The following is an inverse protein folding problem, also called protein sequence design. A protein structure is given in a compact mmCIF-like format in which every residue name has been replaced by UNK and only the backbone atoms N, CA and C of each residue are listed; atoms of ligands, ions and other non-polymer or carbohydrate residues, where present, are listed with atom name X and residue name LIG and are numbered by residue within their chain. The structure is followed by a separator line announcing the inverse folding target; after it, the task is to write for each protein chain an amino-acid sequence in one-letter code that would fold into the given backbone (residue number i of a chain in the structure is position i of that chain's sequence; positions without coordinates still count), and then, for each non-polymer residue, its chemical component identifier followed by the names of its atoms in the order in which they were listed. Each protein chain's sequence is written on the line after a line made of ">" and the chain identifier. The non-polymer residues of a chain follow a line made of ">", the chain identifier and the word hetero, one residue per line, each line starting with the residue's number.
data_IF_699508121472
#
_entry.id   IF_699508121472
#
_cell.length_a   1.000
_cell.length_b   1.000
_cell.length_c   1.000
_cell.angle_alpha   90.00
_cell.angle_beta   90.00
_cell.angle_gamma   90.00
#
_symmetry.space_group_name_H-M   'P 1'
#
loop_
_entity.id
_entity.type
_entity.pdbx_description
1 polymer ?
#
# COMPACT_ATOMS: atom_id res chain seq x y z
N UNK A 1 -37.04 27.47 34.83
CA UNK A 1 -36.62 26.27 34.33
C UNK A 1 -35.29 26.68 33.15
N UNK A 2 -33.84 26.96 33.81
CA UNK A 2 -32.40 27.38 32.69
C UNK A 2 -31.81 25.95 31.93
N UNK A 3 -32.15 25.96 30.29
CA UNK A 3 -31.89 25.43 29.46
C UNK A 3 -30.28 25.61 29.22
N UNK A 4 -29.15 24.46 29.94
CA UNK A 4 -27.88 24.51 29.88
C UNK A 4 -26.99 23.54 29.50
N UNK A 5 -28.11 22.43 28.69
CA UNK A 5 -27.18 21.18 28.16
C UNK A 5 -26.86 21.65 27.03
N UNK A 6 -26.83 22.27 26.23
CA UNK A 6 -26.30 22.37 24.55
C UNK A 6 -25.27 23.05 24.62
N UNK A 7 -24.37 23.62 25.51
CA UNK A 7 -23.04 24.15 25.15
C UNK A 7 -22.29 23.63 25.42
N UNK A 8 -22.32 22.42 25.92
CA UNK A 8 -20.95 21.49 26.44
C UNK A 8 -20.87 20.75 25.26
N UNK A 9 -21.63 19.80 24.73
CA UNK A 9 -21.91 19.26 23.41
C UNK A 9 -21.23 19.78 21.90
N UNK A 10 -20.98 21.11 21.53
CA UNK A 10 -20.46 21.74 20.85
C UNK A 10 -18.85 21.96 20.91
N UNK A 11 -18.77 21.76 22.13
CA UNK A 11 -16.94 22.03 22.29
C UNK A 11 -16.46 20.76 22.09
N UNK A 12 -16.64 19.75 22.30
CA UNK A 12 -16.53 18.34 21.97
C UNK A 12 -16.18 17.52 21.13
N UNK A 13 -17.30 18.32 19.89
CA UNK A 13 -17.18 17.92 18.38
C UNK A 13 -15.97 18.62 17.41
N UNK A 14 -15.85 19.95 18.00
CA UNK A 14 -14.98 20.77 17.41
C UNK A 14 -13.71 20.24 17.46
N UNK A 15 -13.47 20.00 19.20
CA UNK A 15 -11.65 19.20 18.83
C UNK A 15 -11.62 18.00 17.94
N UNK A 16 -12.67 17.08 18.25
CA UNK A 16 -12.74 16.07 17.52
C UNK A 16 -12.37 16.03 16.06
N UNK A 17 -12.90 17.45 15.19
CA UNK A 17 -12.59 17.62 13.88
C UNK A 17 -10.93 17.77 13.72
N UNK A 18 -10.41 18.57 15.06
CA UNK A 18 -8.96 19.21 14.31
C UNK A 18 -7.98 18.01 14.21
N UNK A 19 -8.32 17.34 14.95
CA UNK A 19 -7.43 15.80 15.27
C UNK A 19 -8.15 14.94 13.43
N UNK A 20 -8.55 15.11 13.30
CA UNK A 20 -9.07 14.54 11.59
C UNK A 20 -8.76 15.15 10.98
N UNK A 21 -8.04 16.60 10.68
CA UNK A 21 -7.13 17.48 9.95
C UNK A 21 -6.27 16.70 9.25
N UNK A 22 -5.81 16.04 8.68
CA UNK A 22 -4.80 15.45 7.38
C UNK A 22 -4.03 16.60 7.94
N UNK A 23 -3.10 17.04 8.03
CA UNK A 23 -2.17 17.78 7.83
C UNK A 23 -1.08 17.66 6.91
N UNK A 24 -1.44 18.51 5.47
CA UNK A 24 -0.87 18.28 4.23
C UNK A 24 0.32 18.00 4.65
N UNK A 25 0.95 16.65 4.29
CA UNK A 25 2.38 16.37 4.76
C UNK A 25 2.94 16.51 3.50
N UNK A 26 4.00 16.96 2.74
CA UNK A 26 4.86 16.67 2.35
C UNK A 26 4.35 16.33 0.43
N UNK A 27 2.82 15.99 0.25
CA UNK A 27 2.73 15.54 -1.56
C UNK A 27 2.86 13.76 -1.07
N UNK A 28 3.16 13.33 -0.20
CA UNK A 28 3.18 11.85 -0.04
C UNK A 28 2.27 10.88 0.15
N UNK A 29 1.68 10.03 -0.26
CA UNK A 29 0.68 8.94 0.14
C UNK A 29 1.36 7.94 0.45
N UNK A 30 0.61 7.32 2.02
CA UNK A 30 1.27 6.35 2.75
C UNK A 30 0.65 5.15 2.09
N UNK A 31 1.27 4.15 1.43
CA UNK A 31 0.67 3.03 0.97
C UNK A 31 0.47 1.36 2.04
N UNK A 32 1.87 1.65 2.54
CA UNK A 32 1.81 0.79 3.59
C UNK A 32 2.25 1.14 4.91
N UNK A 33 0.94 1.27 5.93
CA UNK A 33 1.16 1.83 7.30
C UNK A 33 1.31 0.66 8.02
N UNK A 34 2.04 0.12 8.13
CA UNK A 34 2.30 -1.34 8.58
C UNK A 34 1.12 -2.16 8.43
N UNK A 35 0.40 -2.90 9.20
CA UNK A 35 -0.46 -4.29 8.88
C UNK A 35 -1.20 -3.61 8.04
N UNK A 36 -2.05 -2.54 8.37
CA UNK A 36 -3.49 -1.89 7.59
C UNK A 36 -3.18 -1.80 6.37
N UNK A 37 -1.70 -1.76 5.97
CA UNK A 37 -1.07 -1.14 4.11
C UNK A 37 -2.11 -2.61 3.73
N UNK A 38 -2.27 -3.68 3.95
CA UNK A 38 -2.41 -4.38 3.03
C UNK A 38 -4.41 -4.31 2.53
N UNK A 39 -4.54 -3.57 3.37
CA UNK A 39 -6.27 -2.98 2.71
C UNK A 39 -6.26 -2.44 1.78
N UNK A 40 -5.05 -1.48 1.53
CA UNK A 40 -4.71 -0.68 -0.02
C UNK A 40 -4.78 -1.34 -1.40
N UNK A 41 -4.73 -2.73 -1.23
CA UNK A 41 -4.67 -3.87 -2.43
C UNK A 41 -5.59 -4.49 -2.32
N UNK A 42 -5.25 -5.10 -4.03
CA UNK A 42 -6.19 -6.13 -3.83
C UNK A 42 -5.31 -7.07 -4.41
N UNK A 43 -5.75 -8.89 -4.23
CA UNK A 43 -4.88 -9.50 -4.12
C UNK A 43 -4.63 -10.55 -5.90
N UNK A 44 -4.11 -10.78 -6.55
CA UNK A 44 -4.07 -11.59 -7.26
C UNK A 44 -3.02 -12.88 -7.50
N UNK A 45 -3.29 -13.94 -7.60
CA UNK A 45 -2.66 -15.14 -7.71
C UNK A 45 -2.44 -15.92 -6.25
N UNK A 46 -1.72 -16.66 -5.55
CA UNK A 46 -2.03 -17.67 -4.93
C UNK A 46 -0.87 -17.54 -3.60
N UNK A 47 -0.03 -15.84 -4.28
CA UNK A 47 1.13 -16.25 -2.74
C UNK A 47 0.18 -15.69 -1.39
N UNK A 48 0.87 -15.73 -0.37
CA UNK A 48 0.62 -16.13 1.04
C UNK A 48 1.04 -14.70 2.25
N UNK A 49 0.25 -13.55 0.65
CA UNK A 49 0.08 -12.06 1.57
C UNK A 49 -0.08 -12.15 2.52
N UNK A 50 0.75 -11.34 3.69
CA UNK A 50 0.31 -11.22 5.23
C UNK A 50 1.03 -9.80 5.95
N UNK A 51 0.31 -9.24 6.71
CA UNK A 51 1.18 -8.24 7.46
C UNK A 51 2.01 -9.20 8.51
N UNK A 52 2.94 -8.85 8.89
CA UNK A 52 3.99 -9.46 9.75
C UNK A 52 5.31 -8.49 10.15
N UNK A 53 4.69 -8.05 11.81
CA UNK A 53 5.90 -7.02 12.65
C UNK A 53 6.04 -5.74 11.28
N UNK A 54 5.09 -5.22 11.02
CA UNK A 54 4.41 -3.72 10.24
C UNK A 54 5.39 -3.94 9.45
N UNK A 55 5.61 -4.51 8.43
CA UNK A 55 5.95 -5.36 7.00
C UNK A 55 4.94 -6.38 6.28
N UNK A 56 4.58 -6.27 5.36
CA UNK A 56 4.03 -6.19 3.96
C UNK A 56 4.92 -8.49 3.31
N UNK A 57 4.12 -9.46 3.79
CA UNK A 57 5.44 -10.67 3.69
C UNK A 57 4.83 -11.52 2.68
N UNK A 58 5.71 -12.06 1.51
CA UNK A 58 4.98 -13.48 1.22
C UNK A 58 6.84 -14.12 1.30
N UNK A 59 6.50 -15.38 1.25
CA UNK A 59 7.56 -15.73 1.71
C UNK A 59 6.84 -17.81 1.27
N UNK A 60 5.75 -18.10 0.80
CA UNK A 60 4.99 -19.20 0.40
C UNK A 60 3.62 -19.15 -0.68
N UNK A 61 3.97 -20.02 -1.21
CA UNK A 61 2.44 -20.28 -2.11
C UNK A 61 3.15 -19.90 -3.87
N UNK A 62 2.45 -19.80 -4.61
CA UNK A 62 3.06 -19.35 -5.87
C UNK A 62 3.03 -17.90 -6.73
N UNK A 63 2.98 -17.76 -7.94
CA UNK A 63 3.38 -16.41 -8.01
C UNK A 63 2.10 -15.49 -8.01
N UNK A 64 1.88 -14.77 -6.90
CA UNK A 64 0.53 -13.71 -6.72
C UNK A 64 1.61 -12.02 -6.22
N UNK A 65 0.68 -11.18 -6.64
CA UNK A 65 0.68 -9.90 -6.77
C UNK A 65 -0.02 -9.01 -5.78
N UNK A 66 0.39 -7.78 -5.32
CA UNK A 66 -0.50 -7.25 -4.78
C UNK A 66 -1.01 -5.91 -5.72
N UNK A 67 -1.92 -5.46 -5.99
CA UNK A 67 -2.02 -4.37 -6.38
C UNK A 67 -3.23 -3.40 -6.01
N UNK A 68 -2.33 -1.84 -5.84
CA UNK A 68 -3.12 -0.81 -5.89
C UNK A 68 -4.32 -0.78 -6.36
N UNK A 69 -5.54 -0.58 -5.44
CA UNK A 69 -7.06 0.00 -5.46
C UNK A 69 -7.01 0.95 -6.67
N UNK A 70 -6.06 2.21 -5.98
CA UNK A 70 -5.64 3.13 -6.87
C UNK A 70 -4.90 3.30 -8.01
N UNK A 71 -5.66 3.96 -8.99
CA UNK A 71 -4.64 4.42 -10.12
C UNK A 71 -3.86 5.16 -9.84
N UNK A 72 -2.57 5.64 -10.40
CA UNK A 72 -2.10 6.31 -10.56
C UNK A 72 -1.22 7.03 -11.79
N UNK A 73 -1.55 8.08 -12.14
CA UNK A 73 -1.21 8.46 -13.53
C UNK A 73 0.61 8.95 -13.70
N UNK A 74 0.65 10.05 -12.66
CA UNK A 74 1.92 10.58 -12.56
C UNK A 74 2.23 10.66 -11.51
N UNK A 75 3.67 10.03 -10.80
CA UNK A 75 3.64 9.44 -9.60
C UNK A 75 5.56 9.34 -9.15
N UNK A 76 5.77 9.84 -8.22
CA UNK A 76 6.82 9.35 -7.95
C UNK A 76 6.56 7.87 -6.56
N UNK A 77 7.42 6.98 -6.43
CA UNK A 77 7.22 5.88 -5.55
C UNK A 77 8.74 5.96 -4.71
N UNK A 78 8.54 5.85 -3.41
CA UNK A 78 9.53 5.04 -2.39
C UNK A 78 9.03 4.00 -2.25
N UNK A 79 9.86 2.59 -2.03
CA UNK A 79 9.60 1.54 -1.59
C UNK A 79 10.59 1.07 -0.97
N UNK A 80 10.73 -0.29 0.04
CA UNK A 80 11.64 -0.29 0.53
C UNK A 80 11.14 -1.72 0.68
N UNK A 81 12.26 -2.82 0.44
CA UNK A 81 12.13 -4.16 0.52
C UNK A 81 13.42 -4.89 1.50
N UNK A 82 13.16 -6.10 1.74
CA UNK A 82 13.84 -6.92 2.19
C UNK A 82 13.78 -8.37 1.38
N UNK A 83 14.84 -8.84 1.10
CA UNK A 83 14.65 -10.00 -0.14
C UNK A 83 15.67 -11.09 0.55
N UNK A 84 15.56 -12.37 0.47
CA UNK A 84 16.28 -13.99 0.29
C UNK A 84 17.15 -13.68 -0.86
N UNK A 85 18.58 -14.30 -1.20
CA UNK A 85 18.77 -14.42 -2.40
C UNK A 85 18.30 -14.78 -3.23
N UNK A 86 17.43 -15.69 -2.98
CA UNK A 86 16.66 -17.10 -3.99
C UNK A 86 15.19 -16.25 -4.28
N UNK A 87 15.23 -14.70 -3.58
CA UNK A 87 14.17 -14.14 -3.63
C UNK A 87 14.45 -13.73 -5.50
N UNK A 88 12.93 -14.00 -6.42
CA UNK A 88 12.54 -13.11 -7.40
C UNK A 88 11.31 -12.57 -7.42
N UNK A 89 11.11 -11.15 -7.43
CA UNK A 89 10.00 -10.07 -7.57
C UNK A 89 10.02 -9.28 -8.25
N UNK A 90 9.43 -7.93 -7.70
CA UNK A 90 9.64 -6.88 -8.61
C UNK A 90 8.37 -5.75 -7.86
N UNK A 91 8.71 -5.02 -8.79
CA UNK A 91 7.77 -3.40 -8.39
C UNK A 91 7.06 -3.21 -9.94
N UNK A 92 5.65 -3.19 -10.55
CA UNK A 92 5.00 -3.62 -11.74
C UNK A 92 4.26 -2.30 -11.69
N UNK A 93 4.31 -1.07 -12.58
CA UNK A 93 4.06 0.04 -12.98
C UNK A 93 3.17 0.21 -13.91
N UNK A 94 2.32 0.86 -14.00
CA UNK A 94 1.86 1.25 -15.64
C UNK A 94 1.28 0.15 -16.31
N UNK A 95 0.66 -1.09 -15.25
CA UNK A 95 -0.30 -2.20 -16.13
C UNK A 95 -1.16 -1.52 -16.93
N UNK A 96 -1.28 -2.27 -17.95
CA UNK A 96 -2.51 -2.42 -18.88
C UNK A 96 -3.95 -3.01 -18.38
N UNK A 97 -3.11 -3.90 -18.26
CA UNK A 97 -4.46 -4.81 -17.72
C UNK A 97 -4.48 -5.51 -16.25
N UNK A 98 -4.74 -4.46 -15.52
CA UNK A 98 -4.58 -4.98 -13.51
C UNK A 98 -4.65 -5.85 -13.35
N UNK A 99 -5.68 -6.98 -14.08
CA UNK A 99 -5.69 -8.40 -13.90
C UNK A 99 -4.88 -9.35 -13.80
N UNK A 100 -3.90 -8.79 -15.24
CA UNK A 100 -2.66 -9.85 -15.65
C UNK A 100 -1.42 -9.07 -15.77
N UNK A 101 -0.13 -9.26 -14.63
CA UNK A 101 0.67 -8.78 -14.04
C UNK A 101 1.66 -9.73 -15.02
N UNK A 102 2.44 -9.24 -15.72
CA UNK A 102 3.71 -9.59 -16.43
C UNK A 102 4.45 -8.33 -17.48
N UNK A 103 5.64 -8.80 -17.61
CA UNK A 103 6.51 -7.98 -18.60
C UNK A 103 6.27 -7.57 -19.85
N UNK A 104 4.99 -8.81 -20.42
CA UNK A 104 3.95 -8.33 -21.49
C UNK A 104 3.02 -6.75 -21.44
N UNK A 105 2.62 -6.84 -19.72
CA UNK A 105 1.21 -6.26 -19.90
C UNK A 105 2.01 -4.65 -19.11
N UNK A 106 2.78 -5.08 -18.22
CA UNK A 106 3.79 -3.74 -17.30
C UNK A 106 4.76 -3.74 -17.69
N UNK A 107 5.23 -2.40 -17.11
CA UNK A 107 6.50 -2.49 -16.83
C UNK A 107 7.55 -3.08 -15.33
N UNK A 108 8.35 -2.91 -15.01
CA UNK A 108 8.93 -3.67 -14.36
C UNK A 108 10.66 -3.34 -13.46
N UNK A 109 10.36 -3.01 -12.36
CA UNK A 109 11.14 -2.73 -11.29
C UNK A 109 11.83 -3.92 -10.96
N UNK A 110 12.73 -4.43 -11.31
CA UNK A 110 12.68 -6.12 -10.82
C UNK A 110 13.56 -6.53 -9.74
N UNK A 111 13.14 -7.26 -9.43
CA UNK A 111 13.66 -7.48 -7.21
C UNK A 111 14.28 -8.98 -8.10
N UNK A 112 15.53 -9.30 -8.36
CA UNK A 112 16.36 -10.44 -8.26
C UNK A 112 17.77 -10.43 -8.67
N UNK A 113 18.03 -10.82 -6.73
CA UNK A 113 19.86 -10.47 -7.33
C UNK A 113 20.45 -12.04 -7.75
N UNK A 114 19.79 -12.73 -7.91
CA UNK A 114 20.68 -14.32 -9.13
C UNK A 114 20.09 -14.08 -10.32
N UNK A 115 19.42 -13.04 -10.91
CA UNK A 115 19.05 -12.95 -12.33
C UNK A 115 20.06 -13.82 -13.47
N UNK A 116 19.72 -14.83 -14.16
CA UNK A 116 20.35 -15.64 -15.11
C UNK A 116 20.57 -14.75 -16.69
N UNK A 117 19.29 -13.75 -16.55
CA UNK A 117 19.86 -12.73 -17.95
C UNK A 117 19.69 -11.41 -17.62
N UNK A 118 20.98 -10.53 -18.53
CA UNK A 118 20.44 -9.16 -18.46
C UNK A 118 19.42 -8.08 -18.32
#
# INVERSE_FOLDING_TARGET
>A
MKRHGFAMAAIVVALAACAQMRIPGTGWETLIDGDKGLENFDRVGDANWRAESGAIVADRGKSGFLVSKNAYKDFEIRAEFWAASDTNSGVFIRCNNREKIDSKNCYEVNIWDTRPDP
#
